data_IF_135569064723
#
_entry.id   IF_135569064723
#
_cell.length_a   1.000
_cell.length_b   1.000
_cell.length_c   1.000
_cell.angle_alpha   90.00
_cell.angle_beta   90.00
_cell.angle_gamma   90.00
#
_symmetry.space_group_name_H-M   'P 1'
#
loop_
_entity.id
_entity.type
_entity.pdbx_description
1 polymer ?
#
# COMPACT_ATOMS: atom_id res chain seq x y z
N UNK A 1 8.33 29.87 15.83
CA UNK A 1 7.22 29.37 15.30
C UNK A 1 7.58 27.40 15.04
N UNK A 2 7.06 26.79 15.69
CA UNK A 2 6.88 24.96 16.36
C UNK A 2 6.29 24.85 14.39
N UNK A 3 6.71 23.88 14.13
CA UNK A 3 6.44 23.72 12.61
C UNK A 3 5.22 22.27 12.98
N UNK A 4 4.27 22.19 12.74
CA UNK A 4 3.52 21.45 12.95
C UNK A 4 3.19 20.27 11.82
N UNK A 5 3.60 19.19 12.34
CA UNK A 5 4.39 18.08 11.49
C UNK A 5 3.11 17.33 11.70
N UNK A 6 2.12 16.10 11.05
CA UNK A 6 1.17 15.40 11.27
C UNK A 6 1.50 14.04 10.74
N UNK A 7 1.79 12.95 11.16
CA UNK A 7 1.71 11.35 10.23
C UNK A 7 0.30 11.00 10.41
N UNK A 8 -0.03 11.29 8.67
CA UNK A 8 -1.37 10.47 8.93
C UNK A 8 -1.46 8.69 8.40
N UNK A 9 -1.73 8.06 9.45
CA UNK A 9 -2.45 6.77 8.73
C UNK A 9 -4.00 6.45 8.73
N UNK A 10 -3.48 5.35 7.83
CA UNK A 10 -4.80 4.86 7.06
C UNK A 10 -4.07 3.41 6.99
N UNK A 11 -5.18 2.31 6.58
CA UNK A 11 -5.03 1.05 6.28
C UNK A 11 -6.01 0.87 6.09
N UNK A 12 -6.34 0.34 4.40
CA UNK A 12 -8.02 -0.18 4.23
C UNK A 12 -8.13 -1.22 4.40
N UNK A 13 -7.04 -2.11 5.48
CA UNK A 13 -7.17 -3.91 5.99
C UNK A 13 -7.76 -3.49 7.55
N UNK A 14 -8.63 -4.65 7.83
CA UNK A 14 -8.96 -4.54 9.48
C UNK A 14 -7.75 -4.87 10.37
N UNK A 15 -7.90 -4.32 11.65
CA UNK A 15 -6.71 -4.00 12.24
C UNK A 15 -6.32 -5.35 13.18
N UNK A 16 -7.21 -6.64 12.91
CA UNK A 16 -6.60 -8.02 12.98
C UNK A 16 -5.88 -8.42 11.37
N UNK A 17 -5.42 -9.83 12.04
CA UNK A 17 -5.27 -10.49 10.54
C UNK A 17 -6.30 -10.79 9.84
N UNK A 18 -6.70 -10.67 8.75
CA UNK A 18 -7.46 -11.29 7.71
C UNK A 18 -7.88 -12.56 7.75
N UNK A 19 -9.08 -13.07 8.11
CA UNK A 19 -9.05 -14.61 8.46
C UNK A 19 -8.87 -15.44 6.75
N UNK A 20 -7.92 -16.08 6.19
CA UNK A 20 -8.34 -16.75 5.12
C UNK A 20 -9.76 -17.57 4.86
N UNK A 21 -10.39 -17.06 3.91
CA UNK A 21 -11.61 -17.59 3.36
C UNK A 21 -11.78 -19.11 3.24
N UNK A 22 -12.67 -19.87 3.76
CA UNK A 22 -12.94 -21.26 3.58
C UNK A 22 -13.35 -21.15 1.97
N UNK A 23 -12.63 -22.38 1.57
CA UNK A 23 -12.46 -23.06 0.14
C UNK A 23 -14.29 -23.56 -0.08
N UNK A 24 -15.30 -23.15 0.89
CA UNK A 24 -16.68 -23.76 1.23
C UNK A 24 -17.32 -21.88 0.91
N UNK A 25 -16.57 -21.25 1.37
CA UNK A 25 -16.94 -19.66 0.75
C UNK A 25 -16.78 -19.58 -0.41
N UNK A 26 -17.91 -19.39 -1.07
CA UNK A 26 -17.58 -19.02 -2.65
C UNK A 26 -17.53 -17.72 -3.50
N UNK A 27 -17.24 -17.04 -2.33
CA UNK A 27 -17.01 -15.36 -2.90
C UNK A 27 -15.58 -15.66 -3.16
N UNK A 28 -15.51 -15.88 -4.52
CA UNK A 28 -14.18 -15.25 -5.30
C UNK A 28 -14.03 -13.74 -5.08
N UNK A 29 -14.57 -12.65 -4.43
CA UNK A 29 -14.26 -11.31 -4.07
C UNK A 29 -13.61 -11.56 -2.40
N UNK A 30 -13.99 -11.98 -2.08
CA UNK A 30 -13.39 -12.39 -0.73
C UNK A 30 -11.83 -13.40 -0.98
N UNK A 31 -12.08 -14.17 -1.91
CA UNK A 31 -10.26 -14.90 -1.78
C UNK A 31 -9.34 -13.77 -2.56
N UNK A 32 -10.08 -12.95 -3.57
CA UNK A 32 -9.54 -11.79 -3.97
C UNK A 32 -8.87 -11.13 -3.14
N UNK A 33 -9.74 -10.48 -2.41
CA UNK A 33 -9.45 -9.83 -1.56
C UNK A 33 -8.36 -9.70 -0.47
N UNK A 34 -8.24 -11.43 -0.03
CA UNK A 34 -7.60 -12.05 0.91
C UNK A 34 -5.79 -12.43 0.17
N UNK A 35 -5.96 -12.77 -0.98
CA UNK A 35 -4.79 -12.81 -1.96
C UNK A 35 -3.70 -11.80 -1.90
N UNK A 36 -4.80 -10.05 -2.07
CA UNK A 36 -3.99 -8.70 -2.17
C UNK A 36 -3.71 -8.38 -0.89
N UNK A 37 -4.24 -8.90 0.08
CA UNK A 37 -3.96 -8.40 1.44
C UNK A 37 -2.39 -9.36 1.66
N UNK A 38 -3.08 -10.69 1.71
CA UNK A 38 -1.83 -11.29 1.75
C UNK A 38 -0.79 -10.93 1.06
N UNK A 39 -0.13 -10.48 0.19
CA UNK A 39 0.62 -10.26 -1.03
C UNK A 39 1.25 -8.61 -0.06
N UNK A 40 -0.16 -7.79 0.12
CA UNK A 40 0.21 -6.33 0.18
C UNK A 40 1.34 -6.47 1.68
N UNK A 41 1.45 -7.48 2.42
CA UNK A 41 1.76 -7.84 3.76
C UNK A 41 1.93 -6.31 4.85
N UNK A 42 0.54 -5.37 4.69
CA UNK A 42 0.56 -4.95 5.64
C UNK A 42 0.89 -5.06 6.90
N UNK A 43 1.72 -3.75 7.53
CA UNK A 43 2.67 -4.11 8.66
C UNK A 43 1.11 -3.39 9.74
N UNK A 44 1.39 -3.98 11.16
CA UNK A 44 0.42 -3.32 12.51
C UNK A 44 0.95 -1.81 12.92
N UNK A 45 -0.67 -1.12 12.99
CA UNK A 45 -1.05 0.16 13.07
C UNK A 45 0.60 0.62 14.80
N UNK A 46 0.70 -0.24 15.55
CA UNK A 46 1.80 -0.56 16.08
C UNK A 46 2.90 0.13 16.21
N UNK A 47 3.56 -1.14 14.95
CA UNK A 47 4.93 -1.02 14.30
C UNK A 47 4.81 0.45 13.36
N UNK A 48 3.90 0.83 12.32
CA UNK A 48 3.67 2.31 12.04
C UNK A 48 4.08 3.26 12.97
N UNK A 49 3.49 2.90 14.26
CA UNK A 49 3.64 4.28 14.91
C UNK A 49 5.09 4.34 15.59
N UNK A 50 5.18 3.55 16.03
CA UNK A 50 6.67 3.06 16.32
C UNK A 50 7.69 3.40 15.45
N UNK A 51 7.60 3.03 14.15
CA UNK A 51 8.05 3.96 13.14
C UNK A 51 7.91 5.29 12.86
N UNK A 52 7.41 5.72 12.79
CA UNK A 52 6.79 7.07 12.92
C UNK A 52 7.48 8.04 13.20
N UNK A 53 7.48 7.46 14.84
CA UNK A 53 7.89 7.94 15.63
C UNK A 53 9.52 7.96 16.18
N UNK A 54 10.45 7.32 15.55
CA UNK A 54 11.43 6.85 15.45
C UNK A 54 12.16 7.75 13.91
N UNK A 55 10.91 8.54 12.76
CA UNK A 55 11.92 9.22 12.27
C UNK A 55 11.24 10.22 11.88
N UNK A 56 10.11 10.84 13.05
CA UNK A 56 9.36 12.13 13.05
C UNK A 56 9.08 11.99 14.59
N UNK A 57 9.62 12.20 15.58
CA UNK A 57 9.19 12.18 16.66
C UNK A 57 8.46 13.05 17.81
N UNK A 58 8.11 14.61 16.73
CA UNK A 58 7.48 15.68 16.43
C UNK A 58 6.11 15.80 15.84
N UNK A 59 6.28 14.61 15.55
CA UNK A 59 4.76 14.35 14.67
C UNK A 59 3.02 13.64 15.12
N UNK A 60 2.59 14.36 15.29
CA UNK A 60 1.31 14.36 15.58
C UNK A 60 0.38 13.38 14.70
N UNK A 61 0.35 11.59 15.63
CA UNK A 61 -0.35 10.53 15.22
C UNK A 61 -1.97 10.69 14.66
N UNK A 62 -2.50 10.56 13.54
CA UNK A 62 -3.31 10.90 13.12
C UNK A 62 -3.97 10.06 11.92
N UNK A 63 -5.09 9.47 12.94
CA UNK A 63 -5.83 7.58 12.11
C UNK A 63 -7.01 8.35 10.90
N UNK A 64 -6.83 8.13 10.08
CA UNK A 64 -8.32 8.28 9.22
C UNK A 64 -9.78 7.38 9.37
N UNK A 65 -9.45 6.71 10.40
CA UNK A 65 -10.55 5.24 10.64
C UNK A 65 -10.85 6.10 12.23
N UNK A 66 -10.17 6.77 12.96
CA UNK A 66 -10.40 6.60 14.25
C UNK A 66 -10.80 8.09 14.72
N UNK A 67 -10.37 9.18 13.74
CA UNK A 67 -10.01 10.31 14.05
C UNK A 67 -11.17 11.43 12.87
N UNK A 68 -12.78 11.72 12.82
CA UNK A 68 -13.42 12.17 12.36
C UNK A 68 -12.73 13.73 11.50
N UNK A 69 -11.82 14.42 11.93
CA UNK A 69 -10.99 16.09 12.28
C UNK A 69 -9.80 15.73 11.62
N UNK A 70 -9.53 14.23 10.89
CA UNK A 70 -8.00 14.54 10.29
C UNK A 70 -8.16 15.01 9.07
N UNK A 71 -9.08 15.70 8.24
CA UNK A 71 -8.58 16.55 7.91
C UNK A 71 -8.77 18.04 7.88
N UNK A 72 -9.13 18.37 9.25
CA UNK A 72 -8.99 19.83 9.57
C UNK A 72 -7.26 19.63 10.36
N UNK A 73 -6.86 18.96 10.70
CA UNK A 73 -5.40 18.72 10.87
C UNK A 73 -4.14 18.90 10.01
N UNK A 74 -4.73 18.01 8.88
CA UNK A 74 -4.01 18.45 7.64
C UNK A 74 -3.76 19.57 6.62
N UNK A 75 -4.87 20.44 6.94
CA UNK A 75 -4.93 21.84 6.22
C UNK A 75 -4.35 22.74 7.41
N UNK A 76 -4.17 22.58 8.65
CA UNK A 76 -3.44 22.97 9.60
C UNK A 76 -1.91 22.75 9.81
N UNK A 77 -1.21 21.24 9.22
CA UNK A 77 -0.15 21.22 9.26
C UNK A 77 0.65 21.86 8.25
N UNK A 78 1.82 22.06 8.37
CA UNK A 78 3.20 22.12 7.89
C UNK A 78 3.68 21.17 6.74
N UNK A 79 3.89 20.25 7.24
CA UNK A 79 4.17 18.83 6.72
C UNK A 79 3.60 17.66 7.01
N UNK A 80 3.27 17.01 6.45
CA UNK A 80 2.34 15.28 6.01
C UNK A 80 3.05 14.28 6.05
N UNK A 81 2.73 13.78 6.79
CA UNK A 81 3.44 12.33 6.92
C UNK A 81 3.19 10.82 6.58
N UNK A 82 2.63 10.62 5.25
CA UNK A 82 2.02 9.32 4.86
C UNK A 82 2.55 8.22 5.22
N UNK A 83 1.75 8.16 6.43
CA UNK A 83 2.48 6.07 6.86
C UNK A 83 1.82 5.10 6.19
N UNK A 84 2.24 5.02 5.14
CA UNK A 84 1.64 3.43 4.26
C UNK A 84 2.10 2.22 5.40
N UNK A 85 0.81 1.14 5.29
CA UNK A 85 1.36 -0.17 6.05
C UNK A 85 2.11 -0.87 5.68
N UNK A 86 1.67 -1.04 4.06
CA UNK A 86 2.42 -1.67 2.83
C UNK A 86 3.49 -0.68 2.42
N UNK A 87 4.43 -1.40 1.07
CA UNK A 87 5.22 -0.70 0.65
C UNK A 87 5.24 0.13 -0.51
N UNK A 88 3.62 0.42 -1.11
CA UNK A 88 3.39 0.87 -2.08
C UNK A 88 1.93 1.81 -1.49
N UNK A 89 1.60 1.91 -0.45
CA UNK A 89 0.32 2.54 0.27
C UNK A 89 -0.73 1.67 -0.51
N UNK A 90 -1.06 0.57 -0.42
CA UNK A 90 -2.32 0.40 -0.94
C UNK A 90 -3.93 0.78 -0.18
N UNK A 91 -5.01 1.54 -1.37
CA UNK A 91 -5.63 2.10 -0.36
C UNK A 91 -5.75 3.50 -0.10
N UNK A 92 -4.26 4.07 -0.35
CA UNK A 92 -4.12 5.58 -0.34
C UNK A 92 -4.74 6.36 -1.10
N UNK A 93 -5.41 5.81 -2.38
CA UNK A 93 -5.45 6.77 -3.00
C UNK A 93 -6.32 8.37 -3.00
N UNK A 94 -7.30 7.42 -2.37
CA UNK A 94 -8.79 8.73 -1.80
C UNK A 94 -7.88 9.43 -0.69
N UNK A 95 -7.22 9.10 0.05
CA UNK A 95 -6.16 9.84 0.96
C UNK A 95 -5.10 10.59 0.62
N UNK A 96 -4.55 10.78 -0.45
CA UNK A 96 -3.75 11.66 -0.78
C UNK A 96 -4.27 12.49 -1.91
N UNK A 97 -5.60 11.99 -2.55
CA UNK A 97 -6.31 13.07 -3.21
C UNK A 97 -7.09 14.08 -2.25
N UNK A 98 -7.42 13.65 -1.26
CA UNK A 98 -7.95 14.90 -0.27
C UNK A 98 -6.75 15.52 0.26
N UNK A 99 -5.60 14.69 0.93
CA UNK A 99 -4.76 15.42 1.60
C UNK A 99 -3.59 16.33 0.45
N UNK A 100 -3.99 16.20 -0.51
CA UNK A 100 -3.39 17.54 -2.00
C UNK A 100 -4.81 18.39 -2.37
N UNK A 101 -5.90 18.27 -1.88
CA UNK A 101 -7.10 19.08 -1.65
C UNK A 101 -7.19 20.25 -0.73
N UNK A 102 -6.33 19.33 0.77
CA UNK A 102 -6.82 20.23 1.75
C UNK A 102 -5.58 20.45 2.56
N UNK A 103 -4.35 20.31 2.17
CA UNK A 103 -3.08 20.77 2.35
C UNK A 103 -3.07 22.46 2.57
N UNK A 104 -1.74 22.60 2.79
CA UNK A 104 -1.34 24.01 2.28
C UNK A 104 -0.66 24.26 1.10
N UNK A 105 -0.70 25.62 0.38
CA UNK A 105 0.50 25.26 -0.77
C UNK A 105 1.33 24.84 -0.58
N UNK A 106 2.42 25.57 0.29
CA UNK A 106 3.49 24.96 0.66
C UNK A 106 3.47 23.70 1.70
N UNK A 107 3.00 23.39 2.36
CA UNK A 107 3.12 21.87 2.76
C UNK A 107 3.39 21.00 2.37
N UNK A 108 4.68 20.54 2.63
CA UNK A 108 5.83 18.91 2.48
C UNK A 108 4.59 17.99 2.37
N UNK A 109 4.77 16.99 1.58
CA UNK A 109 3.79 15.30 1.74
C UNK A 109 4.82 14.95 1.21
N UNK A 110 5.45 13.97 2.43
CA UNK A 110 6.47 12.71 2.36
C UNK A 110 5.90 11.38 3.01
N UNK A 111 6.38 10.62 2.73
CA UNK A 111 5.77 8.95 2.47
C UNK A 111 7.27 8.39 3.50
N UNK A 112 5.89 7.75 4.65
CA UNK A 112 7.24 6.56 5.18
C UNK A 112 6.29 5.23 5.15
N UNK A 113 6.89 3.90 4.57
CA UNK A 113 6.15 3.11 4.18
C UNK A 113 6.71 1.74 5.25
N UNK A 114 6.03 0.82 5.06
CA UNK A 114 6.25 -0.33 6.25
C UNK A 114 7.44 -0.88 5.81
N UNK A 115 8.34 -0.24 4.88
CA UNK A 115 9.64 -1.13 4.76
C UNK A 115 10.88 -0.15 4.49
N UNK A 116 10.63 0.82 5.67
CA UNK A 116 11.37 1.82 6.31
C UNK A 116 11.65 2.96 4.75
N UNK A 117 11.07 3.46 4.40
CA UNK A 117 11.52 4.07 2.90
C UNK A 117 10.77 5.36 2.94
N UNK A 118 11.87 6.55 2.97
CA UNK A 118 11.01 7.55 3.21
C UNK A 118 11.31 7.97 1.70
N UNK A 119 10.35 9.10 1.07
CA UNK A 119 10.12 9.76 0.57
C UNK A 119 9.36 11.10 -0.26
N UNK A 120 9.66 11.74 -1.01
CA UNK A 120 8.90 13.32 -1.26
C UNK A 120 7.47 12.75 -2.28
N UNK A 121 6.07 12.87 -1.93
CA UNK A 121 5.29 12.71 -2.35
C UNK A 121 5.44 13.53 -4.10
N UNK A 122 5.61 13.34 -4.95
CA UNK A 122 5.21 14.78 -6.24
C UNK A 122 4.42 13.79 -6.97
N UNK A 123 4.55 14.55 -8.43
CA UNK A 123 3.62 14.24 -8.89
C UNK A 123 3.94 12.71 -9.60
N UNK A 124 5.03 13.29 -9.67
CA UNK A 124 5.27 11.73 -11.26
C UNK A 124 5.64 10.73 -9.98
N UNK A 125 6.29 10.59 -9.05
CA UNK A 125 6.04 9.65 -7.46
C UNK A 125 4.76 9.33 -7.68
N UNK A 126 3.62 10.02 -7.63
CA UNK A 126 2.27 9.47 -7.07
C UNK A 126 1.51 8.86 -8.59
N UNK A 127 2.23 9.43 -9.54
CA UNK A 127 1.65 8.47 -10.94
C UNK A 127 2.32 6.98 -10.95
N UNK A 128 3.53 7.23 -10.89
CA UNK A 128 4.42 5.59 -10.66
C UNK A 128 3.54 4.89 -9.31
N UNK A 129 3.18 5.00 -7.99
CA UNK A 129 2.43 4.47 -7.12
C UNK A 129 1.36 4.47 -7.61
N UNK A 130 0.32 5.00 -8.33
CA UNK A 130 -0.81 4.57 -8.65
C UNK A 130 -1.11 3.59 -9.72
N UNK A 131 0.42 3.34 -10.76
CA UNK A 131 0.37 2.31 -11.49
C UNK A 131 0.76 1.32 -10.72
N UNK A 132 1.89 1.08 -9.82
CA UNK A 132 2.02 0.40 -9.19
C UNK A 132 1.06 -0.55 -8.39
N UNK A 133 0.14 0.20 -7.64
CA UNK A 133 -1.09 -0.06 -6.93
C UNK A 133 -2.17 -0.91 -8.08
N UNK A 134 -2.09 -0.36 -9.05
CA UNK A 134 -3.35 -0.84 -10.53
C UNK A 134 -2.86 -2.31 -10.45
N UNK A 135 -1.26 -2.47 -10.93
CA UNK A 135 -0.92 -3.93 -11.13
C UNK A 135 -1.02 -4.46 -9.94
N UNK A 136 -0.96 -3.99 -8.90
CA UNK A 136 -0.54 -5.18 -7.59
C UNK A 136 -2.44 -5.66 -7.32
N UNK A 137 -3.02 -4.64 -7.35
CA UNK A 137 -4.44 -4.99 -7.06
C UNK A 137 -5.59 -5.89 -8.45
N UNK A 138 -5.01 -5.01 -9.56
CA UNK A 138 -5.35 -6.43 -10.45
C UNK A 138 -4.68 -7.94 -10.59
N UNK A 139 -3.67 -8.15 -10.07
CA UNK A 139 -2.74 -8.94 -10.36
C UNK A 139 -2.43 -9.39 -11.78
N UNK A 140 -2.29 -8.49 -12.39
CA UNK A 140 -2.35 -8.35 -13.70
C UNK A 140 -0.84 -9.06 -14.60
N UNK A 141 0.55 -8.81 -13.72
CA UNK A 141 1.30 -10.02 -14.35
C UNK A 141 1.20 -11.25 -13.83
N UNK A 142 0.64 -11.70 -13.08
CA UNK A 142 0.06 -13.06 -12.68
C UNK A 142 -0.57 -13.88 -13.60
N UNK A 143 -1.88 -12.72 -13.91
CA UNK A 143 -3.01 -13.42 -14.61
C UNK A 143 -1.98 -13.41 -16.19
N UNK A 144 -1.09 -12.77 -16.58
CA UNK A 144 -0.85 -12.53 -17.68
C UNK A 144 0.65 -14.12 -18.15
N UNK A 145 1.15 -13.94 -16.94
CA UNK A 145 2.70 -14.95 -17.09
C UNK A 145 1.97 -16.57 -16.53
N UNK A 146 0.71 -16.76 -15.85
CA UNK A 146 0.43 -18.20 -15.96
C UNK A 146 -0.01 -18.72 -17.26
N UNK A 147 -1.15 -17.95 -18.10
CA UNK A 147 -1.33 -18.93 -19.44
C UNK A 147 -0.42 -19.01 -20.01
N UNK A 148 0.64 -18.45 -20.33
CA UNK A 148 2.45 -18.25 -20.92
C UNK A 148 2.86 -19.59 -20.62
N UNK A 149 2.73 -19.46 -19.20
CA UNK A 149 3.42 -20.63 -18.31
C UNK A 149 2.65 -21.61 -18.60
N UNK A 150 1.39 -22.20 -18.62
CA UNK A 150 0.87 -23.14 -18.70
C UNK A 150 1.34 -23.82 -20.15
N UNK A 151 1.21 -22.58 -21.19
CA UNK A 151 1.47 -23.10 -22.36
C UNK A 151 2.93 -23.43 -22.91
N UNK A 152 3.97 -22.62 -22.43
CA UNK A 152 5.57 -23.06 -22.52
C UNK A 152 5.79 -23.67 -21.97
N UNK A 153 5.47 -24.14 -20.94
CA UNK A 153 6.29 -25.34 -20.17
C UNK A 153 6.26 -26.72 -20.81
N UNK A 154 4.74 -27.04 -20.81
CA UNK A 154 4.66 -28.54 -21.93
C UNK A 154 5.61 -28.72 -23.44
N UNK A 155 5.85 -27.58 -24.62
CA UNK A 155 6.72 -27.66 -25.12
C UNK A 155 7.99 -27.78 -25.00
N UNK A 156 8.10 -26.91 -23.66
CA UNK A 156 9.75 -26.83 -23.50
C UNK A 156 10.04 -28.69 -22.76
N UNK A 157 9.20 -29.09 -21.80
CA UNK A 157 9.24 -30.30 -21.67
C UNK A 157 9.34 -31.10 -22.92
N UNK A 158 8.64 -31.34 -23.70
CA UNK A 158 8.30 -32.17 -25.55
C UNK A 158 10.04 -32.11 -25.62
N UNK A 159 10.47 -30.45 -25.87
CA UNK A 159 11.89 -30.81 -26.51
C UNK A 159 12.87 -31.26 -25.22
N UNK A 160 12.87 -31.46 -24.16
CA UNK A 160 13.70 -31.49 -23.13
C UNK A 160 13.43 -33.22 -23.27
N UNK A 161 12.77 -34.19 -23.35
CA UNK A 161 12.17 -35.44 -24.15
C UNK A 161 12.88 -36.01 -24.83
N UNK A 162 12.91 -34.73 -26.38
CA UNK A 162 14.01 -35.32 -27.30
C UNK A 162 14.86 -34.85 -27.50
N UNK A 163 15.53 -34.13 -26.59
CA UNK A 163 17.13 -34.43 -26.15
C UNK A 163 17.99 -35.23 -25.33
N UNK A 164 16.96 -36.32 -24.75
CA UNK A 164 17.23 -37.45 -23.84
C UNK A 164 17.95 -36.78 -22.47
N UNK A 165 17.34 -35.50 -22.08
CA UNK A 165 17.79 -34.62 -20.87
C UNK A 165 16.46 -35.23 -20.15
N UNK A 166 16.58 -35.78 -19.42
CA UNK A 166 15.94 -36.24 -17.95
C UNK A 166 17.18 -36.96 -16.45
#
# INVERSE_FOLDING_TARGET
MTLRVVALHHSPWPASTMARPSLASKSLSALYRYAVWYKSNPRSAEYMRALAAEFHPEAEWVSTRDQADWQARIAEADDIVLVYPDAIGLGFANVEAAVKAGKRTWAGVRVLNGRRRRFLLDGATRRGLLFRRFLEWTMLPELLFLPLFVAVTPVLWAIDLMRGRT
#
